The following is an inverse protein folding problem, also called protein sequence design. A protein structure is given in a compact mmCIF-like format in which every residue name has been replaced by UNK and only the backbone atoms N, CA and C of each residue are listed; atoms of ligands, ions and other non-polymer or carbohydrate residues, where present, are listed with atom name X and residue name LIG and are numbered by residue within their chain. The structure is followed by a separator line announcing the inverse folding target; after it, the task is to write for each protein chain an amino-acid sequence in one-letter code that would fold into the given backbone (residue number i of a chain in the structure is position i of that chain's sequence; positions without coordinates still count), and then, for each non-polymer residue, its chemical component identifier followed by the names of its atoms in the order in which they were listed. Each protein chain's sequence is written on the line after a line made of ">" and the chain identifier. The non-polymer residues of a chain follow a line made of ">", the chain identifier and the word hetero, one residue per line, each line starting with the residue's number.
data_IF_337004367656
#
_entry.id   IF_337004367656
#
_cell.length_a   1.000
_cell.length_b   1.000
_cell.length_c   1.000
_cell.angle_alpha   90.00
_cell.angle_beta   90.00
_cell.angle_gamma   90.00
#
_symmetry.space_group_name_H-M   'P 1'
#
loop_
_entity.id
_entity.type
_entity.pdbx_description
1 polymer ?
#
# COMPACT_ATOMS: atom_id res chain seq x y z
N UNK A 1 -5.62 5.47 4.30
CA UNK A 1 -4.78 5.63 5.61
C UNK A 1 -3.53 5.96 5.86
N UNK A 2 -2.71 5.99 4.88
CA UNK A 2 -1.57 7.02 4.64
C UNK A 2 -1.85 8.27 4.62
N UNK A 3 -2.67 8.73 3.79
CA UNK A 3 -2.46 10.45 3.75
C UNK A 3 -2.96 10.80 5.14
N UNK A 4 -3.96 9.85 5.95
CA UNK A 4 -4.38 10.59 7.24
C UNK A 4 -2.95 10.41 8.24
N UNK A 5 -2.70 9.48 8.26
CA UNK A 5 -1.12 9.17 8.96
C UNK A 5 -0.04 10.46 8.34
N UNK A 6 0.11 11.06 7.61
CA UNK A 6 0.93 12.04 7.06
C UNK A 6 -0.06 12.85 7.47
N UNK A 7 -1.75 13.45 7.18
CA UNK A 7 -1.28 14.68 8.10
C UNK A 7 -1.69 14.66 8.82
N UNK A 8 -1.87 13.79 10.26
CA UNK A 8 -1.76 14.23 11.47
C UNK A 8 -0.10 14.44 11.80
N UNK A 9 0.90 13.66 11.37
CA UNK A 9 2.07 13.76 11.00
C UNK A 9 2.55 15.34 10.94
N UNK A 10 2.20 16.08 9.86
CA UNK A 10 2.39 17.29 9.40
C UNK A 10 1.35 18.13 10.46
N UNK A 11 0.42 17.86 11.15
CA UNK A 11 -0.70 18.52 12.08
C UNK A 11 0.63 19.06 13.53
N UNK A 12 1.46 18.25 13.77
CA UNK A 12 2.77 18.21 14.62
C UNK A 12 3.64 18.78 13.79
N UNK A 13 4.11 19.77 13.08
CA UNK A 13 5.23 20.04 12.55
C UNK A 13 6.06 18.79 11.97
N UNK A 14 5.74 17.88 11.79
CA UNK A 14 6.91 16.45 11.37
C UNK A 14 6.97 16.92 10.24
N UNK A 15 8.28 16.95 9.56
CA UNK A 15 8.24 16.84 8.15
C UNK A 15 7.67 15.12 7.76
N UNK A 16 6.95 15.05 6.37
CA UNK A 16 6.83 13.85 5.79
C UNK A 16 7.16 13.69 4.49
N UNK A 17 7.70 12.97 4.38
CA UNK A 17 8.12 11.80 2.66
C UNK A 17 7.69 10.45 2.54
N UNK A 18 7.05 11.19 1.10
CA UNK A 18 5.93 9.45 1.06
C UNK A 18 6.30 9.19 -0.09
N UNK A 19 6.35 7.66 -0.43
CA UNK A 19 7.03 6.97 -1.17
C UNK A 19 5.52 5.88 -2.12
N UNK A 20 5.15 6.03 -3.09
CA UNK A 20 4.35 4.89 -3.84
C UNK A 20 4.40 4.53 -5.04
N UNK A 21 5.14 3.21 -4.48
CA UNK A 21 5.59 2.67 -5.53
C UNK A 21 4.59 2.19 -6.89
N UNK A 22 5.05 2.00 -7.45
CA UNK A 22 4.22 1.59 -9.47
C UNK A 22 4.59 0.06 -9.60
N UNK A 23 4.01 -0.99 -9.33
CA UNK A 23 4.43 -1.78 -9.92
C UNK A 23 3.73 -2.22 -11.14
N UNK A 24 4.29 -1.97 -12.46
CA UNK A 24 4.00 -2.13 -13.53
C UNK A 24 4.48 -3.03 -14.40
N UNK A 25 5.62 -3.86 -13.56
CA UNK A 25 6.61 -5.23 -14.24
C UNK A 25 5.69 -6.46 -13.38
N UNK A 26 4.81 -6.86 -14.41
CA UNK A 26 3.48 -7.83 -13.55
C UNK A 26 3.03 -8.44 -14.71
N UNK A 27 2.76 -9.79 -14.22
CA UNK A 27 2.27 -11.10 -15.27
C UNK A 27 1.25 -10.81 -15.60
N UNK A 28 0.23 -10.21 -14.48
CA UNK A 28 -1.09 -10.18 -14.80
C UNK A 28 -1.65 -8.84 -15.63
N UNK A 29 -0.52 -8.19 -15.27
CA UNK A 29 -0.63 -6.88 -16.23
C UNK A 29 -0.58 -6.73 -17.74
N UNK A 30 0.64 -7.89 -17.88
CA UNK A 30 1.01 -8.17 -19.30
C UNK A 30 0.12 -8.74 -20.11
N UNK A 31 -0.67 -9.93 -19.14
CA UNK A 31 -1.73 -10.79 -19.87
C UNK A 31 -2.87 -9.99 -19.96
N UNK A 32 -2.93 -8.73 -19.10
CA UNK A 32 -4.20 -7.65 -19.56
C UNK A 32 -3.81 -6.90 -20.73
N UNK A 33 -2.61 -6.09 -20.58
CA UNK A 33 -2.28 -5.42 -21.49
C UNK A 33 -1.99 -6.20 -23.38
N UNK A 34 -1.65 -7.63 -23.03
CA UNK A 34 -2.06 -8.20 -24.58
C UNK A 34 -3.30 -8.25 -24.77
N UNK A 35 -4.16 -8.98 -24.14
CA UNK A 35 -5.93 -9.30 -24.14
C UNK A 35 -6.48 -8.04 -24.93
N UNK A 36 -5.68 -6.88 -24.58
CA UNK A 36 -6.06 -5.31 -24.83
C UNK A 36 -5.35 -5.05 -25.52
N UNK A 37 -4.84 -6.18 -26.89
CA UNK A 37 -3.81 -5.69 -27.95
C UNK A 37 -2.67 -4.52 -27.82
N UNK A 38 -2.27 -3.80 -26.58
CA UNK A 38 -1.70 -2.84 -26.62
C UNK A 38 0.04 -3.38 -25.36
N UNK A 39 0.48 -2.58 -25.79
CA UNK A 39 2.20 -2.19 -24.69
C UNK A 39 1.82 -2.23 -23.46
N UNK A 40 2.41 -3.21 -22.81
CA UNK A 40 2.25 -3.28 -21.35
C UNK A 40 2.37 -1.74 -20.59
N UNK A 41 3.60 -0.50 -20.76
CA UNK A 41 3.63 0.35 -20.48
C UNK A 41 2.59 1.53 -20.29
N UNK A 42 2.09 1.16 -21.90
CA UNK A 42 1.22 2.09 -22.16
C UNK A 42 -0.56 1.76 -21.61
N UNK A 43 -0.44 -0.03 -21.37
CA UNK A 43 -1.35 -0.07 -20.82
C UNK A 43 -1.78 0.37 -19.07
N UNK A 44 -0.44 0.35 -18.51
CA UNK A 44 -0.40 0.45 -17.25
C UNK A 44 -0.35 1.72 -16.78
N UNK A 45 0.14 2.67 -17.93
CA UNK A 45 0.19 4.27 -18.15
C UNK A 45 -1.50 4.77 -17.53
N UNK A 46 -2.21 4.25 -18.67
CA UNK A 46 -3.51 4.88 -17.92
C UNK A 46 -4.16 4.06 -17.08
N UNK A 47 -3.95 2.70 -16.82
CA UNK A 47 -4.67 2.70 -15.21
C UNK A 47 -4.31 3.09 -14.04
N UNK A 48 -2.85 3.87 -13.99
CA UNK A 48 -2.05 4.77 -13.19
C UNK A 48 -2.95 6.12 -13.42
N UNK A 49 -3.08 6.72 -14.83
CA UNK A 49 -3.82 7.94 -14.31
C UNK A 49 -5.31 7.82 -14.00
N UNK A 50 -5.73 6.89 -14.03
CA UNK A 50 -7.15 6.60 -13.54
C UNK A 50 -6.96 6.30 -12.20
N UNK A 51 -6.45 5.76 -11.64
CA UNK A 51 -5.95 5.36 -10.03
C UNK A 51 -5.72 6.92 -9.38
N UNK A 52 -4.45 7.50 -10.22
CA UNK A 52 -4.38 8.74 -9.77
C UNK A 52 -5.40 10.00 -9.72
N UNK A 53 -6.27 10.26 -10.27
CA UNK A 53 -7.32 11.04 -11.11
C UNK A 53 -8.52 10.33 -9.59
N UNK A 54 -8.80 9.38 -9.16
CA UNK A 54 -9.36 8.59 -8.04
C UNK A 54 -9.50 9.15 -6.66
N UNK A 55 -7.54 9.24 -6.75
CA UNK A 55 -6.94 9.40 -5.71
C UNK A 55 -7.21 10.99 -5.44
N UNK A 56 -6.73 11.82 -6.27
CA UNK A 56 -6.74 13.35 -6.08
C UNK A 56 -8.55 13.50 -5.91
N UNK A 57 -9.69 13.48 -6.58
CA UNK A 57 -11.02 12.97 -6.14
C UNK A 57 -10.92 12.66 -5.14
N UNK A 58 -10.62 11.86 -4.46
CA UNK A 58 -10.75 11.48 -2.60
C UNK A 58 -9.83 12.66 -1.93
N UNK A 59 -8.83 13.83 -2.05
CA UNK A 59 -8.53 14.65 -1.49
C UNK A 59 -7.07 13.77 -0.86
N UNK A 60 -6.70 12.54 -1.68
CA UNK A 60 -5.32 11.83 -1.38
C UNK A 60 -4.32 13.21 -1.80
N UNK A 61 -3.14 13.07 -0.70
CA UNK A 61 -2.37 14.01 -1.10
C UNK A 61 -1.21 13.21 -2.56
N UNK A 62 -0.86 13.74 -3.36
CA UNK A 62 0.19 13.02 -3.84
C UNK A 62 1.18 12.54 -3.59
N UNK A 63 1.84 11.16 -3.78
CA UNK A 63 3.35 11.22 -2.93
C UNK A 63 4.36 12.18 -3.41
N UNK A 64 5.67 11.98 -2.03
CA UNK A 64 6.86 13.07 -2.62
C UNK A 64 7.07 11.89 -3.63
N UNK A 65 7.18 10.75 -3.34
CA UNK A 65 8.41 9.87 -4.29
C UNK A 65 7.00 8.63 -5.26
N UNK A 66 7.11 8.66 -6.48
CA UNK A 66 6.03 7.57 -6.96
C UNK A 66 7.07 6.79 -8.10
N UNK A 67 7.88 5.82 -7.53
CA UNK A 67 9.12 4.95 -8.29
C UNK A 67 8.14 4.09 -9.37
N UNK A 68 8.42 3.64 -10.52
CA UNK A 68 8.07 2.47 -11.12
C UNK A 68 9.31 1.63 -11.37
N UNK A 69 8.51 0.17 -11.25
CA UNK A 69 9.39 -0.82 -11.35
C UNK A 69 10.26 -1.08 -12.66
N UNK A 70 9.72 -0.81 -13.45
CA UNK A 70 10.32 -1.02 -14.78
C UNK A 70 11.67 0.37 -15.32
N UNK A 71 11.50 1.02 -14.48
CA UNK A 71 12.81 2.20 -14.19
C UNK A 71 13.77 1.78 -12.89
N UNK A 72 13.19 1.05 -12.66
CA UNK A 72 14.53 0.16 -11.15
C UNK A 72 14.81 -1.32 -11.43
N UNK A 73 14.75 -1.43 -12.57
CA UNK A 73 15.23 -3.04 -12.91
C UNK A 73 16.89 -3.36 -12.71
N UNK A 74 17.41 -2.74 -12.84
CA UNK A 74 19.08 -2.33 -12.70
C UNK A 74 18.93 -2.30 -11.20
N UNK A 75 18.36 -1.56 -10.73
CA UNK A 75 18.32 -1.96 -8.85
C UNK A 75 17.94 -3.23 -8.56
N UNK A 76 16.86 -3.43 -8.90
CA UNK A 76 16.76 -5.34 -8.79
C UNK A 76 17.89 -6.37 -8.92
N UNK A 77 18.62 -5.93 -10.22
CA UNK A 77 20.00 -6.55 -10.23
C UNK A 77 20.97 -6.65 -9.68
N UNK A 78 21.04 -5.29 -9.16
CA UNK A 78 21.98 -4.69 -7.68
C UNK A 78 21.68 -5.56 -6.67
N UNK A 79 20.77 -5.65 -6.20
CA UNK A 79 19.77 -6.50 -5.08
C UNK A 79 20.43 -7.91 -5.06
N UNK A 80 19.89 -8.23 -5.89
CA UNK A 80 20.17 -9.44 -6.71
C UNK A 80 21.81 -10.09 -6.31
N UNK A 81 22.59 -9.53 -7.18
CA UNK A 81 24.03 -9.58 -6.84
C UNK A 81 24.92 -9.45 -5.43
N UNK A 82 23.79 -8.08 -4.81
CA UNK A 82 24.42 -7.99 -3.24
C UNK A 82 23.82 -9.52 -2.93
N UNK A 83 22.39 -9.69 -2.56
CA UNK A 83 21.83 -11.31 -1.80
C UNK A 83 23.08 -12.12 -2.00
N UNK A 84 23.37 -12.54 -3.70
CA UNK A 84 24.33 -13.50 -3.50
C UNK A 84 25.55 -13.52 -2.95
N UNK A 85 26.70 -12.36 -3.05
CA UNK A 85 27.70 -11.82 -2.38
C UNK A 85 27.48 -12.27 -0.84
N UNK A 86 26.35 -11.87 -0.48
CA UNK A 86 25.94 -11.94 1.04
C UNK A 86 25.50 -13.87 1.52
N UNK A 87 25.81 -14.40 0.37
CA UNK A 87 25.51 -16.01 0.43
C UNK A 87 24.17 -16.53 0.92
N UNK A 88 23.29 -15.24 0.87
CA UNK A 88 21.93 -15.38 1.23
C UNK A 88 20.95 -15.61 0.09
N UNK A 89 21.54 -15.96 -0.95
CA UNK A 89 20.87 -15.93 -2.33
C UNK A 89 21.25 -17.07 -2.98
N UNK A 90 20.56 -17.69 -4.25
CA UNK A 90 21.46 -18.65 -4.75
C UNK A 90 21.23 -18.63 -6.30
N UNK A 91 21.78 -18.52 -7.34
CA UNK A 91 21.55 -18.65 -8.44
C UNK A 91 20.98 -20.43 -9.16
N UNK A 92 19.74 -20.99 -9.75
CA UNK A 92 19.91 -21.94 -10.52
C UNK A 92 19.04 -21.79 -12.07
N UNK A 93 19.89 -22.04 -12.81
CA UNK A 93 19.51 -22.06 -14.12
C UNK A 93 18.95 -20.80 -14.79
N UNK A 94 19.56 -19.91 -14.33
CA UNK A 94 19.57 -18.37 -14.70
C UNK A 94 18.36 -17.82 -13.23
N UNK A 95 17.83 -18.43 -12.82
CA UNK A 95 16.85 -17.47 -11.32
C UNK A 95 17.85 -17.25 -10.22
N UNK A 96 17.79 -16.64 -9.31
CA UNK A 96 18.19 -15.77 -8.41
C UNK A 96 17.25 -16.07 -7.07
N UNK A 97 17.37 -16.73 -6.25
CA UNK A 97 16.06 -17.46 -5.10
C UNK A 97 16.90 -16.88 -3.86
N UNK A 98 16.43 -16.18 -2.69
CA UNK A 98 16.61 -15.91 -1.99
C UNK A 98 16.42 -17.28 -0.74
N UNK A 99 17.39 -17.19 -0.26
CA UNK A 99 17.33 -18.74 1.15
C UNK A 99 16.67 -18.48 2.05
N UNK A 100 15.09 -18.05 2.21
CA UNK A 100 14.24 -17.99 2.87
C UNK A 100 14.68 -18.24 4.46
N UNK A 101 15.67 -19.19 4.75
CA UNK A 101 16.39 -19.80 6.12
C UNK A 101 16.97 -18.89 6.23
N UNK A 102 17.74 -18.27 5.60
CA UNK A 102 18.99 -17.66 5.73
C UNK A 102 19.00 -15.76 6.44
N UNK A 103 17.37 -15.82 6.00
CA UNK A 103 16.83 -14.67 6.53
C UNK A 103 15.47 -14.66 7.35
N UNK A 104 15.41 -15.35 7.97
CA UNK A 104 14.03 -15.86 9.28
C UNK A 104 12.88 -15.55 8.51
N UNK A 105 12.84 -15.97 7.13
CA UNK A 105 11.32 -16.28 6.30
C UNK A 105 10.45 -17.47 6.45
N UNK A 106 11.66 -18.27 6.52
CA UNK A 106 10.74 -19.62 7.11
C UNK A 106 9.94 -19.65 8.33
N UNK A 107 10.33 -18.97 9.25
CA UNK A 107 9.20 -18.95 10.79
C UNK A 107 8.01 -18.12 10.71
N UNK A 108 8.09 -17.27 9.43
CA UNK A 108 6.60 -16.37 9.51
C UNK A 108 5.57 -17.28 8.73
N UNK A 109 4.33 -16.96 9.56
CA UNK A 109 3.18 -17.58 9.08
C UNK A 109 2.45 -16.64 8.59
N UNK A 110 1.65 -17.26 7.18
CA UNK A 110 1.04 -16.49 6.49
C UNK A 110 -0.60 -16.09 7.28
N UNK A 111 -0.71 -14.76 7.08
CA UNK A 111 -2.66 -14.72 7.63
C UNK A 111 -3.66 -15.26 6.55
N UNK A 112 -4.52 -15.13 6.77
CA UNK A 112 -5.60 -15.75 6.48
C UNK A 112 -6.02 -15.10 4.65
N UNK A 113 -5.53 -13.67 4.69
CA UNK A 113 -5.72 -12.70 3.88
C UNK A 113 -4.49 -12.69 2.95
N UNK A 114 -3.50 -13.46 3.14
CA UNK A 114 -2.28 -13.74 2.28
C UNK A 114 -2.02 -13.46 0.72
N UNK A 115 -1.11 -12.82 0.52
CA UNK A 115 -1.16 -12.68 -0.92
C UNK A 115 -0.42 -14.41 -1.53
N UNK A 116 -1.22 -15.11 -2.66
CA UNK A 116 -0.43 -16.46 -2.62
C UNK A 116 0.63 -16.05 -3.30
N UNK A 117 1.45 -16.36 -3.66
CA UNK A 117 2.63 -16.45 -4.94
C UNK A 117 2.99 -17.95 -5.22
N UNK A 118 3.00 -18.17 -6.06
CA UNK A 118 3.57 -20.01 -6.51
C UNK A 118 5.06 -20.17 -6.19
N UNK A 119 5.37 -21.37 -5.46
CA UNK A 119 6.74 -21.12 -5.59
C UNK A 119 7.43 -21.45 -6.72
N UNK A 120 8.53 -21.08 -6.95
CA UNK A 120 9.25 -21.85 -8.30
C UNK A 120 9.75 -22.61 -8.06
N UNK A 121 9.65 -23.68 -9.48
CA UNK A 121 10.05 -25.25 -9.61
C UNK A 121 11.39 -25.40 -9.58
N UNK A 122 12.21 -24.30 -9.45
CA UNK A 122 13.14 -24.53 -9.09
C UNK A 122 14.22 -24.31 -7.70
N UNK A 123 13.00 -23.56 -6.53
CA UNK A 123 13.68 -23.31 -5.64
C UNK A 123 14.18 -24.49 -4.73
N UNK A 124 15.14 -24.32 -3.75
CA UNK A 124 15.11 -25.24 -2.94
C UNK A 124 14.19 -25.48 -2.02
N UNK A 125 13.80 -24.55 -1.50
CA UNK A 125 12.56 -24.67 -0.44
C UNK A 125 11.36 -23.93 -0.97
N UNK A 126 10.31 -24.56 -1.17
CA UNK A 126 8.97 -23.45 -1.75
C UNK A 126 8.74 -22.45 -1.00
N UNK A 127 9.51 -22.07 0.09
CA UNK A 127 9.90 -20.65 0.59
C UNK A 127 10.79 -19.82 0.36
N UNK A 128 11.46 -20.13 -0.85
CA UNK A 128 12.47 -19.50 -1.26
C UNK A 128 11.57 -18.46 -2.26
N UNK A 129 12.30 -17.06 -2.08
CA UNK A 129 11.47 -16.13 -2.99
C UNK A 129 12.16 -15.70 -4.34
N UNK A 130 11.61 -15.91 -5.43
CA UNK A 130 12.08 -15.55 -6.69
C UNK A 130 12.70 -13.83 -6.43
N UNK A 131 14.08 -13.78 -6.83
CA UNK A 131 14.52 -12.06 -6.98
C UNK A 131 14.55 -11.96 -7.90
N UNK A 132 14.94 -12.85 -8.87
CA UNK A 132 15.18 -12.46 -10.55
C UNK A 132 14.94 -13.66 -11.35
N UNK A 133 14.13 -13.80 -12.25
CA UNK A 133 14.00 -15.00 -13.01
C UNK A 133 14.12 -14.82 -14.82
N UNK A 134 14.47 -15.53 -15.27
CA UNK A 134 14.34 -15.48 -17.05
C UNK A 134 13.28 -15.36 -17.88
N UNK A 135 13.37 -14.53 -18.51
CA UNK A 135 11.86 -13.97 -19.36
C UNK A 135 11.48 -15.21 -20.21
N UNK A 136 10.00 -15.59 -20.35
CA UNK A 136 9.38 -16.38 -21.40
C UNK A 136 9.36 -15.54 -22.82
N UNK A 137 9.61 -16.10 -24.11
CA UNK A 137 9.55 -15.54 -25.15
C UNK A 137 7.88 -15.11 -25.07
N UNK A 138 8.32 -13.60 -25.34
CA UNK A 138 7.26 -12.16 -25.76
C UNK A 138 7.36 -11.80 -24.51
N UNK A 139 7.88 -11.96 -23.39
CA UNK A 139 7.78 -11.08 -22.20
C UNK A 139 8.75 -10.01 -22.18
N UNK A 140 8.27 -9.04 -21.32
CA UNK A 140 9.43 -7.89 -21.56
C UNK A 140 10.48 -8.46 -20.69
N UNK A 141 11.47 -8.11 -21.07
CA UNK A 141 12.88 -8.73 -20.79
C UNK A 141 14.02 -7.57 -20.35
N UNK A 142 14.82 -7.83 -19.56
CA UNK A 142 16.07 -6.91 -19.75
C UNK A 142 17.34 -7.72 -18.74
N UNK A 143 18.25 -7.29 -19.66
CA UNK A 143 19.31 -7.53 -19.41
C UNK A 143 19.95 -7.89 -17.94
N UNK A 144 20.29 -8.44 -17.35
CA UNK A 144 21.40 -9.21 -16.34
C UNK A 144 22.49 -9.89 -16.07
N UNK A 145 23.12 -10.19 -15.20
CA UNK A 145 24.37 -11.00 -15.31
C UNK A 145 23.77 -12.61 -15.54
N UNK A 146 22.90 -12.88 -15.25
CA UNK A 146 22.36 -13.86 -15.81
C UNK A 146 21.51 -14.66 -16.63
N UNK A 147 21.37 -13.28 -17.46
CA UNK A 147 21.32 -13.49 -19.23
C UNK A 147 19.57 -12.64 -18.74
N UNK A 148 19.00 -12.60 -19.90
CA UNK A 148 17.71 -12.10 -20.02
C UNK A 148 16.49 -12.21 -19.27
N UNK A 149 16.22 -11.17 -18.60
CA UNK A 149 15.17 -11.78 -17.43
C UNK A 149 14.26 -10.65 -17.19
N UNK A 150 13.23 -11.51 -15.73
CA UNK A 150 12.38 -10.07 -15.35
C UNK A 150 12.68 -10.30 -13.70
N UNK A 151 12.51 -9.05 -12.82
CA UNK A 151 12.56 -9.06 -11.89
C UNK A 151 11.29 -10.17 -10.80
N UNK A 152 11.59 -10.27 -9.72
CA UNK A 152 10.87 -11.00 -8.57
C UNK A 152 9.98 -10.01 -8.15
N UNK A 153 8.54 -9.82 -8.11
CA UNK A 153 7.73 -9.03 -7.67
C UNK A 153 7.84 -8.22 -5.89
N UNK A 154 8.63 -9.46 -4.99
CA UNK A 154 9.12 -8.86 -3.65
C UNK A 154 10.05 -7.83 -3.81
N UNK A 155 11.29 -8.63 -5.21
CA UNK A 155 12.40 -7.24 -4.98
C UNK A 155 12.21 -6.33 -5.22
N UNK A 156 11.52 -5.95 -6.54
CA UNK A 156 10.72 -4.63 -7.28
C UNK A 156 10.63 -4.06 -6.12
N UNK A 157 9.73 -4.19 -4.97
CA UNK A 157 9.32 -3.28 -4.12
C UNK A 157 10.40 -2.74 -3.22
N UNK A 158 11.61 -3.87 -2.50
CA UNK A 158 12.84 -3.55 -2.11
C UNK A 158 13.80 -2.82 -2.93
N UNK A 159 13.81 -3.15 -3.94
CA UNK A 159 15.12 -2.14 -4.76
C UNK A 159 14.43 -0.38 -4.93
N UNK A 160 13.34 -0.39 -5.19
CA UNK A 160 12.27 0.55 -5.22
C UNK A 160 12.53 1.85 -4.02
N UNK A 161 12.16 0.77 -2.48
CA UNK A 161 12.29 1.66 -1.37
C UNK A 161 13.85 1.96 -1.17
N UNK A 162 14.70 0.29 -1.44
CA UNK A 162 16.33 1.45 -1.09
C UNK A 162 16.58 2.28 -1.81
N UNK A 163 16.39 2.36 -3.13
CA UNK A 163 16.92 3.42 -4.22
C UNK A 163 16.35 4.73 -3.63
N UNK A 164 15.10 5.02 -3.27
CA UNK A 164 14.32 6.41 -3.33
C UNK A 164 14.45 6.20 -1.40
N UNK A 165 14.01 6.13 -0.30
CA UNK A 165 14.05 6.07 0.76
C UNK A 165 15.34 5.81 1.67
N UNK A 166 16.05 4.58 1.09
CA UNK A 166 17.56 4.62 2.07
C UNK A 166 17.04 3.54 2.95
N UNK A 167 18.40 3.33 3.72
CA UNK A 167 18.46 1.46 3.96
C UNK A 167 17.31 0.92 5.22
N UNK A 168 16.36 2.17 5.44
CA UNK A 168 15.20 1.68 6.22
C UNK A 168 14.39 3.15 6.43
N UNK A 169 12.75 2.86 6.83
CA UNK A 169 11.00 4.00 6.54
C UNK A 169 11.16 3.93 8.06
N UNK A 170 10.19 4.53 8.48
CA UNK A 170 9.87 5.07 9.66
C UNK A 170 8.62 3.94 9.39
N UNK A 171 8.01 4.13 9.04
CA UNK A 171 6.24 3.33 8.54
C UNK A 171 6.34 2.69 6.98
N UNK A 172 5.93 1.81 6.95
CA UNK A 172 5.54 0.59 5.85
C UNK A 172 4.78 0.51 6.05
N UNK A 173 3.35 0.84 4.91
CA UNK A 173 1.90 1.02 4.50
C UNK A 173 1.58 -0.38 3.26
N UNK A 174 0.64 -0.40 3.35
CA UNK A 174 0.35 -1.53 2.68
C UNK A 174 -1.28 -2.76 3.35
N UNK A 175 -2.02 -3.54 2.63
CA UNK A 175 -2.75 -4.52 2.67
C UNK A 175 -2.69 -5.07 3.52
N UNK A 176 -3.70 -5.96 4.42
CA UNK A 176 -3.05 -6.66 5.44
C UNK A 176 -2.43 -8.29 4.33
N UNK A 177 -3.22 -8.30 2.89
CA UNK A 177 -2.85 -9.39 2.42
C UNK A 177 -1.42 -9.27 1.83
N UNK A 178 -0.71 -8.31 1.53
CA UNK A 178 0.80 -7.83 1.43
C UNK A 178 1.40 -8.33 2.54
N UNK A 179 1.15 -7.86 4.09
CA UNK A 179 1.98 -8.25 5.15
C UNK A 179 2.67 -9.63 5.24
N UNK A 180 2.49 -10.59 4.83
CA UNK A 180 3.02 -11.44 4.27
C UNK A 180 2.71 -12.46 3.01
N UNK A 181 3.89 -13.23 1.85
CA UNK A 181 5.13 -12.58 1.78
C UNK A 181 5.01 -11.50 1.83
N UNK A 182 4.73 -10.54 0.98
CA UNK A 182 5.59 -9.45 0.09
C UNK A 182 6.05 -8.46 1.33
N UNK A 183 5.67 -7.83 2.62
CA UNK A 183 6.77 -7.33 3.05
C UNK A 183 7.86 -7.89 3.83
N UNK A 184 7.59 -9.19 4.06
CA UNK A 184 8.28 -10.16 4.99
C UNK A 184 9.47 -10.00 3.90
N UNK A 185 8.91 -10.52 2.62
CA UNK A 185 10.29 -10.41 1.63
C UNK A 185 11.40 -9.15 1.77
N UNK A 186 10.14 -8.67 1.44
CA UNK A 186 11.03 -6.58 1.30
C UNK A 186 11.70 -6.63 2.58
N UNK A 187 11.55 -6.53 3.52
CA UNK A 187 12.04 -6.31 4.89
C UNK A 187 13.43 -7.70 4.64
N UNK A 188 13.59 -8.44 4.91
CA UNK A 188 14.31 -9.68 4.40
C UNK A 188 15.27 -9.35 3.75
N UNK A 189 15.13 -8.95 2.20
CA UNK A 189 16.25 -8.41 1.27
C UNK A 189 16.62 -7.13 1.81
N UNK A 190 16.22 -5.88 2.00
CA UNK A 190 16.48 -4.59 2.65
C UNK A 190 17.52 -4.83 3.90
N UNK A 191 17.31 -5.71 4.60
CA UNK A 191 17.90 -5.77 5.92
C UNK A 191 19.30 -6.91 5.68
N UNK A 192 18.88 -7.92 4.55
CA UNK A 192 20.06 -8.56 4.07
C UNK A 192 21.28 -8.13 3.54
N UNK A 193 21.22 -6.91 2.50
CA UNK A 193 21.70 -6.35 2.10
C UNK A 193 22.68 -5.18 2.79
N UNK A 194 21.55 -4.25 3.53
CA UNK A 194 22.16 -3.01 4.12
C UNK A 194 22.80 -3.38 5.67
N UNK A 195 22.48 -4.19 6.31
CA UNK A 195 22.37 -4.47 7.80
C UNK A 195 22.19 -3.83 8.66
N UNK A 196 20.92 -2.91 8.10
CA UNK A 196 19.74 -1.94 9.15
C UNK A 196 18.84 -2.87 9.79
N UNK A 197 18.18 -2.86 10.56
CA UNK A 197 17.27 -3.70 11.23
C UNK A 197 16.94 -3.20 12.38
N UNK A 198 15.60 -3.00 12.14
CA UNK A 198 14.16 -2.93 11.55
C UNK A 198 14.50 -2.19 10.22
N UNK A 199 14.04 -3.13 8.81
CA UNK A 199 13.78 -2.01 7.92
C UNK A 199 12.31 -0.84 8.08
N UNK A 200 11.28 -1.23 8.58
CA UNK A 200 10.50 -0.72 8.86
C UNK A 200 10.52 -0.40 10.63
N UNK A 201 10.48 0.84 11.21
CA UNK A 201 10.39 1.27 12.49
C UNK A 201 9.11 0.66 13.10
N UNK A 202 7.87 0.88 12.29
CA UNK A 202 6.44 0.94 12.41
C UNK A 202 6.07 0.27 11.05
N UNK A 203 4.87 -0.77 10.82
CA UNK A 203 3.86 -1.13 9.98
C UNK A 203 2.64 -0.80 10.26
N UNK A 204 1.58 -0.42 9.10
CA UNK A 204 0.24 -0.22 8.96
C UNK A 204 -0.13 -1.06 8.03
N UNK A 205 -0.79 -2.26 8.13
CA UNK A 205 -1.55 -3.32 7.26
C UNK A 205 -2.91 -2.84 7.16
N UNK A 206 -3.35 -2.35 6.58
CA UNK A 206 -5.01 -1.97 6.33
C UNK A 206 -5.90 -3.25 5.99
N UNK A 207 -7.08 -3.35 6.50
CA UNK A 207 -7.96 -4.36 6.87
C UNK A 207 -8.19 -4.30 5.51
N UNK A 208 -9.07 -5.61 5.10
CA UNK A 208 -8.90 -6.34 3.50
C UNK A 208 -10.54 -5.69 3.37
N UNK A 209 -11.07 -5.01 2.49
CA UNK A 209 -12.37 -5.01 1.98
C UNK A 209 -12.61 -6.42 1.19
N UNK A 210 -14.47 -6.52 1.78
CA UNK A 210 -14.78 -7.50 1.35
C UNK A 210 -16.47 -7.14 0.67
N UNK A 211 -16.89 -7.90 -0.28
CA UNK A 211 -17.79 -7.95 -0.71
C UNK A 211 -18.62 -9.23 -1.07
N UNK A 212 -19.68 -8.91 -0.26
CA UNK A 212 -21.14 -10.29 0.26
C UNK A 212 -19.96 -11.33 0.94
N UNK A 213 -19.03 -10.99 1.69
CA UNK A 213 -17.79 -11.45 2.71
C UNK A 213 -16.92 -12.38 1.89
N UNK A 214 -16.24 -12.12 0.22
CA UNK A 214 -15.76 -12.46 -0.40
C UNK A 214 -14.84 -11.07 -0.06
N UNK A 215 -13.54 -11.69 -0.20
CA UNK A 215 -12.56 -10.44 -0.88
C UNK A 215 -12.38 -9.84 -1.83
N UNK A 216 -12.61 -8.43 -2.17
CA UNK A 216 -12.78 -7.56 -3.16
C UNK A 216 -11.60 -7.76 -3.81
N UNK A 217 -11.76 -8.15 -5.04
CA UNK A 217 -10.67 -8.68 -6.25
C UNK A 217 -11.20 -8.52 -7.18
N UNK A 218 -9.71 -7.86 -8.56
CA UNK A 218 -10.18 -8.00 -9.89
C UNK A 218 -10.51 -9.91 -10.08
N UNK A 219 -9.91 -10.62 -9.83
CA UNK A 219 -10.51 -11.94 -10.06
C UNK A 219 -11.72 -12.14 -10.09
N UNK A 220 -12.03 -12.11 -8.76
CA UNK A 220 -13.31 -12.64 -8.21
C UNK A 220 -14.60 -11.31 -8.81
N UNK A 221 -14.23 -10.00 -9.83
CA UNK A 221 -15.61 -9.68 -10.57
C UNK A 221 -16.33 -8.74 -9.09
N UNK A 222 -15.78 -8.56 -8.44
CA UNK A 222 -16.38 -8.29 -7.13
C UNK A 222 -16.23 -6.71 -6.68
N UNK A 223 -15.23 -6.17 -7.69
CA UNK A 223 -14.94 -4.68 -7.56
C UNK A 223 -16.15 -3.71 -7.13
N UNK A 224 -15.94 -3.02 -6.47
CA UNK A 224 -16.40 -1.50 -6.02
C UNK A 224 -15.47 -0.46 -6.99
N UNK A 225 -15.60 0.31 -7.76
CA UNK A 225 -15.04 1.28 -7.86
C UNK A 225 -14.89 2.38 -7.27
N UNK A 226 -14.32 3.28 -7.36
CA UNK A 226 -14.27 4.83 -6.80
C UNK A 226 -15.14 5.41 -7.28
N UNK A 227 -14.81 5.52 -8.67
CA UNK A 227 -15.64 6.08 -10.12
C UNK A 227 -17.24 5.83 -9.46
N UNK A 228 -17.36 4.83 -9.56
CA UNK A 228 -19.06 4.83 -9.55
C UNK A 228 -19.33 4.99 -8.06
N UNK A 229 -19.08 5.37 -7.56
CA UNK A 229 -19.27 5.95 -5.76
C UNK A 229 -19.46 7.43 -5.77
N UNK A 230 -18.25 7.88 -6.77
CA UNK A 230 -18.09 9.08 -6.60
C UNK A 230 -18.93 9.72 -7.67
N UNK A 231 -20.07 9.16 -8.66
CA UNK A 231 -21.40 9.32 -9.27
C UNK A 231 -22.40 9.40 -8.78
N UNK A 232 -22.90 9.04 -7.40
CA UNK A 232 -23.76 9.18 -6.60
C UNK A 232 -23.36 10.05 -5.09
N UNK A 233 -22.49 9.95 -5.19
CA UNK A 233 -21.99 10.36 -3.91
C UNK A 233 -20.90 11.74 -3.36
N UNK A 234 -20.51 12.74 -2.76
CA UNK A 234 -19.40 13.29 -2.37
C UNK A 234 -18.09 12.87 -2.05
N UNK A 235 -17.21 13.17 -2.56
CA UNK A 235 -16.01 12.77 -2.50
C UNK A 235 -15.72 12.66 -1.22
N UNK A 236 -16.00 13.08 -0.05
CA UNK A 236 -15.98 13.64 1.26
C UNK A 236 -16.58 12.26 1.97
N UNK A 237 -17.66 11.68 1.42
CA UNK A 237 -18.67 10.82 1.98
C UNK A 237 -17.99 9.69 1.82
N UNK A 238 -17.46 9.05 0.49
CA UNK A 238 -16.75 8.26 -0.07
C UNK A 238 -15.60 7.92 0.94
N UNK A 239 -15.10 9.31 1.25
CA UNK A 239 -13.34 9.43 2.14
C UNK A 239 -13.92 8.84 3.54
N UNK A 240 -15.19 9.16 4.19
CA UNK A 240 -15.47 8.79 5.07
C UNK A 240 -16.15 7.20 5.61
N UNK A 241 -17.06 6.90 4.45
CA UNK A 241 -17.00 5.61 4.48
C UNK A 241 -15.70 4.70 4.36
N UNK A 242 -14.31 5.08 3.82
CA UNK A 242 -13.41 4.06 4.10
C UNK A 242 -12.50 4.64 5.45
N UNK A 243 -12.77 5.83 6.19
CA UNK A 243 -12.00 6.00 7.55
C UNK A 243 -12.68 5.27 8.59
N UNK A 244 -14.22 5.48 8.39
CA UNK A 244 -14.97 5.66 9.87
C UNK A 244 -14.96 4.28 10.37
N UNK A 245 -13.55 3.56 10.89
CA UNK A 245 -13.25 1.92 11.27
C UNK A 245 -12.26 2.08 12.36
N UNK A 246 -12.15 0.94 12.22
CA UNK A 246 -10.50 0.64 12.88
C UNK A 246 -9.39 0.45 11.70
N UNK A 247 -8.47 0.89 11.65
CA UNK A 247 -8.12 0.50 10.33
C UNK A 247 -7.45 -1.35 9.95
N UNK A 248 -7.11 -1.69 11.00
CA UNK A 248 -6.73 -3.08 10.62
C UNK A 248 -7.98 -3.99 10.92
N UNK A 249 -9.27 -3.74 10.84
CA UNK A 249 -10.41 -4.40 10.53
C UNK A 249 -11.08 -4.83 9.23
N UNK A 250 -10.46 -6.20 9.06
CA UNK A 250 -11.39 -6.45 7.80
C UNK A 250 -13.08 -5.94 7.74
N UNK A 251 -13.32 -5.37 6.79
CA UNK A 251 -14.99 -5.46 6.79
C UNK A 251 -15.43 -5.18 5.08
N UNK A 252 -17.08 -5.48 5.60
CA UNK A 252 -17.69 -5.69 3.83
C UNK A 252 -18.36 -4.54 3.63
N UNK A 253 -19.01 -4.38 2.45
CA UNK A 253 -19.35 -3.16 1.65
C UNK A 253 -20.73 -3.45 1.83
N UNK A 254 -21.54 -2.49 3.08
CA UNK A 254 -22.64 -3.14 3.52
C UNK A 254 -23.53 -2.19 2.49
N UNK A 255 -24.84 -2.51 1.88
CA UNK A 255 -26.00 -1.69 1.71
C UNK A 255 -26.59 -0.54 2.31
N UNK A 256 -26.26 0.84 1.65
CA UNK A 256 -26.33 1.89 2.49
C UNK A 256 -25.50 2.37 3.27
N UNK A 257 -24.38 1.85 3.20
CA UNK A 257 -23.22 2.68 4.14
C UNK A 257 -22.80 3.78 3.69
N UNK A 258 -22.55 4.00 2.61
CA UNK A 258 -22.31 4.88 1.73
C UNK A 258 -23.26 5.75 2.20
N UNK A 259 -24.32 5.95 2.02
CA UNK A 259 -25.47 6.79 2.43
C UNK A 259 -25.39 7.44 4.16
N UNK A 260 -25.13 6.54 5.08
CA UNK A 260 -24.85 6.42 6.27
C UNK A 260 -23.52 7.52 6.36
N UNK A 261 -22.79 7.03 5.90
CA UNK A 261 -21.37 7.91 5.97
C UNK A 261 -21.70 9.69 5.24
N UNK A 262 -22.56 9.80 4.10
CA UNK A 262 -23.03 10.86 3.86
C UNK A 262 -23.71 11.70 4.75
N UNK A 263 -24.81 10.79 5.42
CA UNK A 263 -25.38 11.33 6.37
C UNK A 263 -24.73 11.91 7.89
N UNK A 264 -23.42 11.12 8.05
CA UNK A 264 -22.46 11.34 8.97
C UNK A 264 -21.69 12.81 8.86
N UNK A 265 -21.29 13.18 7.59
CA UNK A 265 -20.73 14.06 7.05
C UNK A 265 -21.15 15.15 7.20
N UNK A 266 -22.37 15.38 6.69
CA UNK A 266 -23.63 16.52 7.56
C UNK A 266 -23.49 16.63 8.13
N UNK A 267 -23.94 15.89 9.88
CA UNK A 267 -23.85 15.97 10.80
C UNK A 267 -22.14 16.59 11.47
N UNK A 268 -21.27 16.13 11.00
CA UNK A 268 -19.46 16.41 10.94
C UNK A 268 -19.40 17.61 10.27
N UNK A 269 -20.03 18.78 9.59
CA UNK A 269 -20.26 19.98 8.87
C UNK A 269 -21.13 20.74 9.70
N UNK A 270 -22.39 20.55 10.08
CA UNK A 270 -23.43 21.27 11.11
C UNK A 270 -22.60 21.00 12.56
N UNK A 271 -21.77 20.40 12.46
CA UNK A 271 -21.35 20.18 13.95
C UNK A 271 -20.18 21.60 13.79
N UNK A 272 -19.09 21.50 12.80
CA UNK A 272 -18.31 22.27 12.58
C UNK A 272 -18.67 23.51 12.46
N UNK A 273 -20.10 24.12 12.16
CA UNK A 273 -20.02 25.49 12.05
C UNK A 273 -20.74 26.33 13.09
N UNK A 274 -20.91 25.19 14.04
CA UNK A 274 -20.90 25.93 15.84
C UNK A 274 -20.00 26.79 15.80
N UNK A 275 -20.36 27.80 16.73
CA UNK A 275 -19.42 28.97 17.51
C UNK A 275 -18.73 28.48 18.60
N UNK A 276 -18.58 27.46 18.87
CA UNK A 276 -17.47 26.50 20.23
C UNK A 276 -16.20 26.88 20.48
N UNK A 277 -15.40 27.56 20.71
CA UNK A 277 -13.97 27.82 21.19
C UNK A 277 -13.30 26.28 22.34
N UNK A 278 -12.94 26.09 21.60
CA UNK A 278 -12.43 24.28 21.75
C UNK A 278 -11.18 23.82 21.69
N UNK A 279 -10.07 24.70 21.89
CA UNK A 279 -8.44 24.22 22.04
C UNK A 279 -8.23 23.07 22.03
N UNK A 280 -8.95 22.39 23.95
CA UNK A 280 -8.80 21.70 24.41
C UNK A 280 -9.45 20.30 23.68
N UNK A 281 -10.59 20.50 23.00
CA UNK A 281 -11.20 20.19 22.24
C UNK A 281 -10.94 19.32 20.81
N UNK A 282 -9.98 20.38 20.23
CA UNK A 282 -9.27 19.95 18.96
C UNK A 282 -8.15 19.52 19.38
N UNK A 283 -7.44 19.29 20.79
CA UNK A 283 -6.84 18.69 21.13
C UNK A 283 -6.96 17.20 20.97
N UNK A 284 -7.96 17.01 21.67
CA UNK A 284 -8.18 15.79 22.02
C UNK A 284 -8.65 14.63 20.94
N UNK A 285 -9.25 15.27 19.63
CA UNK A 285 -9.13 15.09 18.22
C UNK A 285 -7.77 14.47 17.73
N UNK A 286 -7.27 15.14 18.05
CA UNK A 286 -5.67 15.42 17.70
C UNK A 286 -4.84 14.13 18.13
N UNK A 287 -5.39 13.61 20.00
CA UNK A 287 -4.92 13.27 20.93
C UNK A 287 -5.28 11.46 20.50
N UNK A 288 -6.68 11.40 19.87
CA UNK A 288 -7.59 10.21 19.40
C UNK A 288 -6.83 9.45 18.03
N UNK A 289 -6.45 10.52 17.20
CA UNK A 289 -5.51 9.99 15.85
C UNK A 289 -4.00 9.67 16.62
N UNK A 290 -3.86 10.31 17.15
CA UNK A 290 -2.13 9.86 17.50
C UNK A 290 -2.18 8.29 18.33
N UNK A 291 -3.74 8.08 19.04
CA UNK A 291 -4.08 6.69 19.54
C UNK A 291 -4.00 5.71 18.38
N UNK A 292 -4.00 5.16 17.90
CA UNK A 292 -3.99 3.97 16.47
C UNK A 292 -4.42 4.91 15.70
N UNK A 293 -4.21 5.72 15.10
CA UNK A 293 -5.41 6.23 14.82
C UNK A 293 -7.10 5.93 14.64
N UNK A 294 -7.39 6.37 15.68
CA UNK A 294 -8.34 5.92 15.82
C UNK A 294 -9.62 7.33 15.76
N UNK A 295 -9.98 7.15 13.85
CA UNK A 295 -11.02 7.81 13.67
C UNK A 295 -12.02 7.86 14.28
N UNK A 296 -13.00 6.82 14.31
CA UNK A 296 -14.21 6.67 15.24
C UNK A 296 -14.30 7.63 16.63
N UNK A 297 -13.18 7.03 17.68
CA UNK A 297 -13.17 8.20 18.38
C UNK A 297 -12.73 9.78 18.13
N UNK A 298 -12.19 10.08 17.24
CA UNK A 298 -12.09 11.48 16.87
C UNK A 298 -13.15 11.68 16.23
N UNK A 299 -13.76 11.14 15.33
CA UNK A 299 -15.30 11.37 14.86
C UNK A 299 -16.31 11.84 15.72
N UNK A 300 -16.44 10.84 16.94
CA UNK A 300 -16.99 11.36 18.09
C UNK A 300 -17.26 12.68 18.81
N UNK A 301 -15.82 12.58 19.07
CA UNK A 301 -15.74 14.01 19.88
C UNK A 301 -15.86 15.12 18.92
N UNK A 302 -15.31 15.11 17.81
CA UNK A 302 -15.69 16.39 16.58
C UNK A 302 -17.24 16.27 16.90
N UNK A 303 -17.91 15.56 16.55
CA UNK A 303 -19.59 15.64 16.36
C UNK A 303 -20.52 15.97 18.06
N UNK A 304 -19.20 15.35 18.79
CA UNK A 304 -20.04 15.81 20.17
C UNK A 304 -19.77 17.45 20.61
N UNK A 305 -18.43 17.64 20.70
CA UNK A 305 -17.97 19.20 21.10
C UNK A 305 -18.51 19.89 19.71
N UNK A 306 -18.08 20.15 18.17
CA UNK A 306 -18.11 20.73 17.71
C UNK A 306 -17.70 22.02 17.68
N UNK A 307 -17.75 23.11 16.84
CA UNK A 307 -16.59 23.69 16.40
C UNK A 307 -15.36 23.53 16.16
N UNK A 308 -14.25 24.20 16.70
CA UNK A 308 -13.25 23.76 16.54
C UNK A 308 -12.69 22.55 16.65
N UNK A 309 -13.06 21.64 17.41
CA UNK A 309 -12.99 20.05 17.29
C UNK A 309 -13.33 19.83 16.09
N UNK A 310 -14.42 20.09 15.53
CA UNK A 310 -14.89 19.59 14.34
C UNK A 310 -14.57 19.93 12.95
N UNK A 311 -13.88 21.12 13.31
CA UNK A 311 -13.17 21.43 12.27
C UNK A 311 -11.61 20.87 11.85
N UNK A 312 -11.06 20.69 12.87
CA UNK A 312 -9.64 20.08 13.20
C UNK A 312 -10.05 18.68 12.54
N UNK A 313 -10.89 17.81 12.87
CA UNK A 313 -11.52 16.52 12.43
C UNK A 313 -11.74 16.59 10.95
N UNK A 314 -12.37 17.47 10.20
CA UNK A 314 -12.84 17.96 8.57
C UNK A 314 -11.30 17.95 8.12
N UNK A 315 -10.64 18.98 8.47
CA UNK A 315 -9.80 19.48 7.76
C UNK A 315 -8.05 18.05 7.99
N UNK A 316 -7.97 17.60 9.21
CA UNK A 316 -7.36 16.67 9.69
C UNK A 316 -7.55 14.94 8.72
N UNK A 317 -8.33 14.98 8.72
CA UNK A 317 -9.37 13.64 8.25
C UNK A 317 -9.51 13.72 6.27
N UNK A 318 -9.45 15.22 5.72
CA UNK A 318 -9.62 15.54 4.01
C UNK A 318 -10.73 15.30 3.85
N UNK A 319 -11.73 15.86 4.52
CA UNK A 319 -13.17 15.52 4.08
C UNK A 319 -13.56 17.15 3.53
N UNK A 320 -12.71 18.25 3.36
CA UNK A 320 -13.52 19.62 3.12
C UNK A 320 -12.49 19.78 1.60
#
# INVERSE_FOLDING_TARGET
>A
WADVAGRVLRRLGIEVETCRNITDVDDVLDAAAERAGRRFDSFAAVGQFRFDRDMAALGVRPPTHQPRAHNHVDDVVRLATALLERGVAYERDGEILLRASAVGLDVVTPGPDASEVPPSPRAEDPRDPTVWRPATPGEPAWPSPWGDGRPGWHAECAAMALAVLGPAVDLHVGGADLRHPHHACMAAMAEAVTGVRPFARARLHVGTVRVDGAKMAKSSGNLVLVADLLATHPAAAVRLLLLDRPWAQAWDVEPGALDAAAARLERLFAAAARHVDGAAASDAVVAALLDDLDVPAALAIAEDEGGEAARTAVSVLGLA
#
